data_IF_470200637806
#
_entry.id   IF_470200637806
#
_cell.length_a   1.000
_cell.length_b   1.000
_cell.length_c   1.000
_cell.angle_alpha   90.00
_cell.angle_beta   90.00
_cell.angle_gamma   90.00
#
_symmetry.space_group_name_H-M   'P 1'
#
loop_
_entity.id
_entity.type
_entity.pdbx_description
1 polymer ?
#
# COMPACT_ATOMS: atom_id res chain seq x y z
N UNK A 1 7.27 33.88 12.00
CA UNK A 1 7.65 32.89 12.58
C UNK A 1 8.04 33.73 14.20
N UNK A 2 8.22 33.11 15.04
CA UNK A 2 8.34 33.77 16.86
C UNK A 2 10.02 34.78 16.70
N UNK A 3 10.87 34.04 16.01
CA UNK A 3 12.02 34.55 15.74
C UNK A 3 12.06 35.95 14.87
N UNK A 4 11.01 36.26 13.83
CA UNK A 4 11.23 36.40 13.18
C UNK A 4 10.72 38.38 13.58
N UNK A 5 10.40 38.13 14.98
CA UNK A 5 9.46 39.34 15.75
C UNK A 5 10.25 39.60 16.49
N UNK A 6 10.97 38.61 17.15
CA UNK A 6 11.96 38.91 18.28
C UNK A 6 12.96 40.12 17.24
N UNK A 7 13.50 39.38 16.28
CA UNK A 7 14.65 40.50 15.90
C UNK A 7 14.13 41.58 15.31
N UNK A 8 12.79 41.85 14.43
CA UNK A 8 12.50 43.10 14.34
C UNK A 8 12.09 43.82 15.54
N UNK A 9 11.74 43.58 16.55
CA UNK A 9 11.69 44.39 17.90
C UNK A 9 13.03 44.85 18.48
N UNK A 10 13.89 43.87 18.26
CA UNK A 10 15.67 44.32 18.55
C UNK A 10 15.84 45.43 18.17
N UNK A 11 15.50 45.15 16.84
CA UNK A 11 15.86 46.18 15.53
C UNK A 11 15.70 47.60 15.64
N UNK A 12 14.53 47.83 15.95
CA UNK A 12 13.55 48.67 16.11
C UNK A 12 13.79 49.52 17.52
N UNK A 13 14.22 48.82 18.67
CA UNK A 13 14.42 49.44 19.87
C UNK A 13 16.21 50.07 19.87
N UNK A 14 15.89 51.23 20.20
CA UNK A 14 17.18 52.69 19.94
C UNK A 14 18.33 52.10 21.08
N UNK A 15 17.72 51.49 21.96
CA UNK A 15 18.15 51.37 23.15
C UNK A 15 18.37 49.62 23.82
N UNK A 16 19.37 48.81 23.98
CA UNK A 16 18.88 47.39 24.20
C UNK A 16 19.21 47.37 26.25
N UNK A 17 17.98 47.41 26.83
CA UNK A 17 18.19 47.30 28.26
C UNK A 17 17.87 45.75 28.64
N UNK A 18 18.55 45.44 30.38
CA UNK A 18 17.74 44.40 30.59
C UNK A 18 16.56 43.96 30.55
N UNK A 19 15.69 44.64 30.83
CA UNK A 19 14.05 44.20 31.44
C UNK A 19 13.51 43.84 29.93
N UNK A 20 13.78 44.53 28.62
CA UNK A 20 13.55 44.57 27.34
C UNK A 20 13.81 43.45 27.11
N UNK A 21 15.31 42.76 27.38
CA UNK A 21 15.62 41.54 26.70
C UNK A 21 15.02 40.37 27.61
N UNK A 22 14.33 41.00 29.01
CA UNK A 22 13.89 40.08 29.37
C UNK A 22 12.52 39.24 29.02
N UNK A 23 11.74 40.87 28.83
CA UNK A 23 10.70 40.51 28.05
C UNK A 23 9.99 39.99 26.79
N UNK A 24 11.55 40.16 25.93
CA UNK A 24 11.12 39.13 25.11
C UNK A 24 11.53 37.86 24.95
N UNK A 25 12.32 37.74 25.70
CA UNK A 25 12.42 36.10 26.01
C UNK A 25 11.17 35.67 26.45
N UNK A 26 10.56 36.32 27.48
CA UNK A 26 9.75 35.56 28.14
C UNK A 26 7.96 35.27 27.20
N UNK A 27 8.01 35.93 26.21
CA UNK A 27 7.91 35.84 24.75
C UNK A 27 7.64 35.07 24.26
N UNK A 28 8.96 34.89 23.99
CA UNK A 28 9.62 33.68 23.35
C UNK A 28 9.69 32.08 23.66
N UNK A 29 9.82 32.26 25.07
CA UNK A 29 9.45 31.09 25.96
C UNK A 29 7.64 30.95 26.15
N UNK A 30 6.99 31.76 26.42
CA UNK A 30 5.14 31.08 26.01
C UNK A 30 4.93 31.19 24.80
N UNK A 31 5.22 31.60 23.73
CA UNK A 31 4.78 31.53 22.53
C UNK A 31 5.86 30.10 21.92
N UNK A 32 7.03 29.50 22.49
CA UNK A 32 7.59 28.35 21.90
C UNK A 32 6.88 27.04 22.86
N UNK A 33 6.43 27.39 24.17
CA UNK A 33 6.00 26.82 24.88
C UNK A 33 4.35 26.30 24.79
N UNK A 34 3.38 27.16 23.93
CA UNK A 34 2.16 26.92 24.03
C UNK A 34 1.98 26.24 22.28
N UNK A 35 3.03 26.41 21.40
CA UNK A 35 3.59 25.50 20.14
C UNK A 35 3.77 24.68 20.34
N UNK A 36 4.89 24.30 21.59
CA UNK A 36 5.17 22.56 22.30
C UNK A 36 4.19 22.21 22.73
N UNK A 37 3.81 22.61 23.59
CA UNK A 37 2.10 21.97 23.86
C UNK A 37 0.84 21.97 23.32
N UNK A 38 0.83 22.28 22.13
CA UNK A 38 -0.32 22.21 20.87
C UNK A 38 0.63 20.96 20.12
N UNK A 39 1.59 21.01 20.01
CA UNK A 39 2.19 19.72 19.46
C UNK A 39 1.62 18.58 20.02
N UNK A 40 2.13 18.23 21.26
CA UNK A 40 2.04 16.95 22.11
C UNK A 40 1.14 17.12 22.48
N UNK A 41 -0.61 18.00 21.95
CA UNK A 41 -1.33 17.53 22.15
C UNK A 41 -2.38 17.10 20.75
N UNK A 42 -1.53 17.41 19.86
CA UNK A 42 -1.95 16.76 18.52
C UNK A 42 -2.12 15.09 18.41
N UNK A 43 -3.37 14.66 18.48
CA UNK A 43 -4.27 13.36 18.46
C UNK A 43 -3.23 12.57 17.37
N UNK A 44 -3.20 11.53 18.07
CA UNK A 44 -2.37 10.58 16.72
C UNK A 44 -3.91 10.14 16.09
N UNK A 45 -3.29 10.13 14.36
CA UNK A 45 -4.32 9.34 13.45
C UNK A 45 -4.40 8.13 13.38
N UNK A 46 -3.26 7.75 14.40
CA UNK A 46 -3.22 5.94 14.58
C UNK A 46 -4.30 4.79 14.19
N UNK A 47 -5.46 5.52 15.25
CA UNK A 47 -6.42 4.41 14.73
C UNK A 47 -7.21 4.86 13.20
N UNK A 48 -7.31 5.89 13.27
CA UNK A 48 -7.78 6.10 11.53
C UNK A 48 -6.85 5.11 10.36
N UNK A 49 -5.34 5.36 10.94
CA UNK A 49 -4.69 4.68 9.69
C UNK A 49 -5.00 3.19 9.43
N UNK A 50 -5.05 2.45 11.24
CA UNK A 50 -5.38 1.36 11.32
C UNK A 50 -6.22 0.49 10.68
N UNK A 51 -7.75 1.44 10.44
CA UNK A 51 -9.02 1.23 10.27
C UNK A 51 -8.89 1.41 8.66
N UNK A 52 -8.21 2.23 8.21
CA UNK A 52 -7.57 1.73 6.18
C UNK A 52 -6.87 0.68 6.22
N UNK A 53 -5.82 0.51 6.89
CA UNK A 53 -5.35 -0.69 6.87
C UNK A 53 -6.33 -2.23 6.46
N UNK A 54 -7.20 -2.10 7.90
CA UNK A 54 -8.26 -3.17 7.28
C UNK A 54 -8.80 -2.87 5.96
N UNK A 55 -9.45 -1.88 6.09
CA UNK A 55 -10.46 -1.60 5.08
C UNK A 55 -9.70 -2.16 3.86
N UNK A 56 -8.16 -1.71 3.23
CA UNK A 56 -7.37 -2.22 2.26
C UNK A 56 -7.30 -3.50 2.38
N UNK A 57 -7.57 -4.50 3.05
CA UNK A 57 -6.68 -5.80 3.22
C UNK A 57 -7.81 -6.69 2.64
N UNK A 58 -9.52 -5.86 3.32
CA UNK A 58 -10.86 -6.87 3.09
C UNK A 58 -11.43 -6.60 1.66
N UNK A 59 -10.85 -5.02 0.80
CA UNK A 59 -11.36 -4.62 -0.19
C UNK A 59 -10.02 -5.66 -1.30
N UNK A 60 -8.67 -6.05 -0.81
CA UNK A 60 -7.76 -6.79 -1.73
C UNK A 60 -8.31 -8.35 -1.51
N UNK A 61 -9.03 -8.80 -0.64
CA UNK A 61 -9.39 -10.10 -0.64
C UNK A 61 -10.91 -9.63 -1.21
N UNK A 62 -11.56 -9.36 -1.34
CA UNK A 62 -12.70 -9.29 -2.28
C UNK A 62 -12.45 -9.09 -3.87
N UNK A 63 -11.08 -8.64 -4.26
CA UNK A 63 -10.69 -8.64 -5.22
C UNK A 63 -10.04 -9.58 -5.91
N UNK A 64 -9.79 -10.17 -5.00
CA UNK A 64 -9.33 -11.63 -5.15
C UNK A 64 -9.60 -12.79 -5.14
N UNK A 65 -10.88 -13.03 -4.48
CA UNK A 65 -12.04 -13.71 -4.63
C UNK A 65 -12.89 -14.07 -5.45
N UNK A 66 -12.72 -12.47 -6.33
CA UNK A 66 -13.55 -12.46 -7.25
C UNK A 66 -13.03 -12.51 -8.49
N UNK A 67 -11.25 -12.28 -8.56
CA UNK A 67 -11.04 -13.10 -10.00
C UNK A 67 -10.91 -14.87 -9.83
N UNK A 68 -10.62 -15.24 -8.32
CA UNK A 68 -11.23 -16.88 -8.45
C UNK A 68 -12.51 -17.15 -8.97
N UNK A 69 -13.79 -15.84 -8.76
CA UNK A 69 -14.64 -16.84 -9.26
C UNK A 69 -15.07 -16.63 -10.53
N UNK A 70 -14.53 -15.41 -11.39
CA UNK A 70 -14.44 -15.60 -12.63
C UNK A 70 -13.35 -16.37 -13.78
N UNK A 71 -12.29 -16.64 -13.01
CA UNK A 71 -11.31 -17.84 -13.83
C UNK A 71 -12.14 -19.32 -13.14
N UNK A 72 -13.11 -19.24 -12.49
CA UNK A 72 -14.16 -20.76 -12.16
C UNK A 72 -15.23 -20.62 -13.29
N UNK A 73 -15.99 -19.62 -13.13
CA UNK A 73 -16.89 -19.24 -14.07
C UNK A 73 -16.93 -19.28 -15.57
N UNK A 74 -15.54 -18.84 -15.77
CA UNK A 74 -15.06 -18.52 -17.55
C UNK A 74 -15.93 -17.19 -18.04
N UNK A 75 -16.78 -16.84 -17.01
CA UNK A 75 -17.64 -15.63 -17.33
C UNK A 75 -16.27 -14.08 -16.81
N UNK A 76 -15.97 -13.58 -18.17
CA UNK A 76 -14.95 -12.64 -18.05
C UNK A 76 -15.23 -11.26 -17.72
N UNK A 77 -16.61 -11.13 -17.47
CA UNK A 77 -17.29 -10.04 -16.81
C UNK A 77 -17.20 -9.17 -15.74
N UNK A 78 -15.77 -8.57 -15.73
CA UNK A 78 -14.98 -7.81 -14.12
C UNK A 78 -15.35 -6.53 -14.56
N UNK A 79 -16.20 -5.73 -13.72
CA UNK A 79 -16.51 -4.16 -13.93
C UNK A 79 -15.62 -4.04 -12.65
N UNK A 80 -14.74 -3.23 -13.59
CA UNK A 80 -13.25 -2.58 -12.50
C UNK A 80 -13.93 -1.70 -11.37
N UNK A 81 -15.03 -2.00 -10.58
CA UNK A 81 -15.77 -0.81 -9.49
C UNK A 81 -15.09 -1.29 -7.95
N UNK A 82 -15.11 -2.27 -7.73
CA UNK A 82 -13.98 -3.18 -6.34
C UNK A 82 -12.80 -2.32 -6.86
N UNK A 83 -11.63 -2.05 -8.01
CA UNK A 83 -10.62 -2.10 -7.83
C UNK A 83 -10.42 -0.09 -7.51
N UNK A 84 -11.77 0.46 -8.15
CA UNK A 84 -11.57 1.80 -8.51
C UNK A 84 -12.03 2.31 -7.22
N UNK A 85 -12.87 1.66 -6.33
CA UNK A 85 -12.75 1.83 -4.50
C UNK A 85 -11.58 1.67 -3.92
N UNK A 86 -10.69 0.47 -4.11
CA UNK A 86 -9.82 0.32 -3.18
C UNK A 86 -8.94 1.56 -3.58
N UNK A 87 -8.66 1.97 -4.93
CA UNK A 87 -7.58 3.35 -5.01
C UNK A 87 -8.66 3.87 -4.68
N UNK A 88 -9.22 4.91 -4.38
CA UNK A 88 -9.97 5.62 -3.30
C UNK A 88 -9.71 5.99 -2.37
N UNK A 89 -9.82 4.57 -1.35
CA UNK A 89 -9.33 4.04 0.23
C UNK A 89 -7.94 4.45 0.08
N UNK A 90 -6.75 3.95 -0.65
CA UNK A 90 -5.67 4.14 -0.70
C UNK A 90 -5.19 5.52 -1.03
N UNK A 91 -6.21 6.49 -1.43
CA UNK A 91 -5.76 7.39 -2.09
C UNK A 91 -5.82 8.34 -0.28
N UNK A 92 -7.05 8.23 0.16
CA UNK A 92 -7.59 8.88 0.98
C UNK A 92 -6.55 8.06 2.43
N UNK A 93 -6.23 6.88 2.59
CA UNK A 93 -5.15 6.76 3.47
C UNK A 93 -3.78 7.17 3.50
N UNK A 94 -3.59 7.26 2.10
CA UNK A 94 -2.01 7.84 1.88
C UNK A 94 -1.99 9.10 2.63
N UNK A 95 -3.34 10.15 2.15
CA UNK A 95 -3.07 11.77 2.51
C UNK A 95 -3.31 11.23 4.02
N UNK A 96 -3.87 11.24 4.51
CA UNK A 96 -4.21 10.59 6.07
C UNK A 96 -2.62 10.54 6.53
N UNK A 97 -2.02 9.85 6.28
CA UNK A 97 -0.30 9.21 6.52
C UNK A 97 0.60 10.19 6.80
N UNK A 98 0.73 11.12 4.76
CA UNK A 98 1.68 11.68 4.95
C UNK A 98 1.22 13.12 5.78
N UNK A 99 -0.20 13.48 6.40
CA UNK A 99 -0.75 14.05 7.32
C UNK A 99 0.18 14.44 8.86
N UNK A 100 -0.17 12.69 8.92
CA UNK A 100 0.00 12.43 10.07
C UNK A 100 1.69 12.37 10.08
N UNK A 101 2.42 12.29 9.39
CA UNK A 101 4.06 11.97 9.27
C UNK A 101 4.64 13.60 9.18
N UNK A 102 3.95 14.48 8.35
CA UNK A 102 4.32 15.97 8.74
C UNK A 102 3.88 16.38 10.17
N UNK A 103 3.02 16.40 10.89
CA UNK A 103 2.46 16.71 12.11
C UNK A 103 3.74 16.26 13.45
N UNK A 104 3.90 14.98 13.26
CA UNK A 104 5.04 14.32 14.05
C UNK A 104 6.73 14.63 14.03
N UNK A 105 7.19 15.45 14.87
CA UNK A 105 9.07 15.85 14.69
C UNK A 105 9.37 15.09 14.74
N UNK A 106 9.18 13.80 16.11
CA UNK A 106 9.82 12.74 16.92
C UNK A 106 9.50 11.66 16.75
N UNK A 107 8.50 11.05 16.18
CA UNK A 107 8.25 9.44 15.87
C UNK A 107 7.93 9.83 14.27
N UNK A 108 8.50 9.59 13.93
CA UNK A 108 8.49 9.49 12.43
C UNK A 108 8.87 7.62 11.63
N UNK A 109 7.68 6.85 11.78
CA UNK A 109 7.69 5.92 10.95
C UNK A 109 7.77 5.44 9.66
N UNK A 110 8.25 5.65 8.84
CA UNK A 110 7.94 5.87 7.14
C UNK A 110 7.25 4.39 7.14
N UNK A 111 6.83 3.41 8.24
CA UNK A 111 6.02 2.34 7.97
C UNK A 111 4.93 2.26 7.35
N UNK A 112 4.40 3.18 7.63
CA UNK A 112 2.49 3.53 7.10
C UNK A 112 2.73 3.91 5.39
N UNK A 113 3.19 4.81 5.50
CA UNK A 113 3.92 5.53 4.13
C UNK A 113 4.15 4.67 3.40
N UNK A 114 5.09 3.49 3.37
CA UNK A 114 5.67 2.28 2.79
C UNK A 114 4.48 1.16 2.25
N UNK A 115 3.57 1.13 3.65
CA UNK A 115 3.18 0.23 3.31
C UNK A 115 1.72 0.47 2.46
N UNK A 116 1.01 1.72 2.08
CA UNK A 116 0.51 2.07 1.34
C UNK A 116 0.47 2.24 0.00
N UNK A 117 1.58 3.07 0.20
CA UNK A 117 2.72 3.11 -1.33
C UNK A 117 2.27 1.21 -2.17
N UNK A 118 3.00 0.36 -1.73
CA UNK A 118 3.22 -0.86 -1.17
C UNK A 118 1.67 -1.35 -2.25
N UNK A 119 0.89 -1.21 -1.23
CA UNK A 119 -0.67 -1.57 -1.66
C UNK A 119 -1.20 -1.25 -2.78
N UNK A 120 -1.02 0.25 -3.23
CA UNK A 120 -1.21 1.15 -4.13
C UNK A 120 -0.48 0.67 -5.54
N UNK A 121 0.63 0.00 -5.55
CA UNK A 121 1.41 -0.56 -6.55
C UNK A 121 0.47 -2.16 -6.50
N UNK A 122 0.27 -2.53 -5.76
CA UNK A 122 -0.19 -4.02 -5.86
C UNK A 122 -1.36 -3.53 -6.24
N UNK A 123 -2.55 -2.51 -6.39
CA UNK A 123 -4.04 -1.87 -7.07
C UNK A 123 -3.53 -2.28 -8.35
N UNK A 124 -2.55 -1.45 -8.76
CA UNK A 124 -2.18 -1.58 -10.23
C UNK A 124 -1.73 -2.73 -11.22
N UNK A 125 -1.50 -3.36 -10.66
CA UNK A 125 -1.32 -4.88 -11.14
C UNK A 125 -2.73 -5.80 -10.74
N UNK A 126 -3.45 -5.47 -9.93
CA UNK A 126 -4.81 -5.93 -9.95
C UNK A 126 -5.98 -5.53 -11.12
N UNK A 127 -5.34 -4.20 -11.67
CA UNK A 127 -6.08 -3.15 -12.44
C UNK A 127 -6.00 -4.14 -14.10
N UNK A 128 -4.44 -4.03 -14.39
CA UNK A 128 -3.77 -5.12 -15.42
C UNK A 128 -4.29 -6.24 -15.36
N UNK A 129 -4.20 -6.90 -14.08
CA UNK A 129 -5.15 -8.32 -13.93
C UNK A 129 -6.30 -8.47 -14.85
N UNK A 130 -7.11 -7.67 -13.84
CA UNK A 130 -8.90 -7.49 -14.36
C UNK A 130 -8.85 -7.40 -15.98
N UNK A 131 -8.09 -6.25 -16.77
CA UNK A 131 -8.08 -6.20 -18.03
C UNK A 131 -7.49 -7.34 -18.69
N UNK A 132 -6.83 -7.97 -18.42
CA UNK A 132 -6.78 -9.38 -19.29
C UNK A 132 -7.74 -10.63 -18.61
N UNK A 133 -8.36 -10.81 -17.91
CA UNK A 133 -9.29 -11.39 -17.56
C UNK A 133 -10.37 -11.42 -18.32
N UNK A 134 -11.00 -10.15 -18.61
CA UNK A 134 -12.11 -9.70 -19.50
C UNK A 134 -11.36 -10.28 -20.92
N UNK A 135 -10.50 -10.24 -21.36
CA UNK A 135 -9.86 -10.95 -22.97
C UNK A 135 -9.80 -12.19 -23.04
N UNK A 136 -10.33 -12.94 -21.61
CA UNK A 136 -10.06 -14.44 -21.74
C UNK A 136 -11.21 -15.57 -21.71
N UNK A 137 -11.12 -16.22 -22.89
CA UNK A 137 -12.22 -17.00 -22.85
C UNK A 137 -11.93 -18.36 -22.03
N UNK A 138 -12.28 -18.34 -20.62
CA UNK A 138 -11.74 -19.64 -20.07
C UNK A 138 -12.50 -20.58 -19.42
N UNK A 139 -11.70 -22.10 -20.95
CA UNK A 139 -11.90 -22.54 -20.19
C UNK A 139 -11.27 -23.65 -20.23
N UNK A 140 -10.57 -23.71 -19.76
CA UNK A 140 -9.03 -24.74 -19.73
C UNK A 140 -8.83 -25.13 -18.28
N UNK A 141 -8.39 -26.55 -17.53
CA UNK A 141 -7.65 -27.13 -16.38
C UNK A 141 -6.78 -26.06 -15.92
N UNK A 142 -5.96 -25.18 -16.53
CA UNK A 142 -5.36 -24.49 -15.93
C UNK A 142 -5.68 -23.05 -15.25
N UNK A 143 -6.98 -22.34 -15.73
CA UNK A 143 -7.74 -21.24 -15.15
C UNK A 143 -8.03 -21.87 -13.78
N UNK A 144 -8.39 -23.05 -13.38
CA UNK A 144 -8.56 -23.78 -12.25
C UNK A 144 -7.42 -23.79 -11.30
N UNK A 145 -6.17 -24.29 -11.51
CA UNK A 145 -5.33 -23.65 -10.89
C UNK A 145 -4.81 -22.55 -9.98
N UNK A 146 -4.93 -21.67 -11.68
CA UNK A 146 -5.18 -19.87 -10.97
C UNK A 146 -6.19 -19.33 -10.25
N UNK A 147 -6.93 -19.99 -10.22
CA UNK A 147 -8.16 -19.36 -9.41
C UNK A 147 -8.10 -20.21 -7.65
N UNK A 148 -7.55 -21.38 -7.71
CA UNK A 148 -6.90 -21.87 -6.07
C UNK A 148 -5.48 -20.60 -5.85
N UNK A 149 -5.13 -20.50 -6.57
CA UNK A 149 -3.79 -19.08 -5.86
C UNK A 149 -4.45 -17.79 -5.98
N UNK A 150 -5.31 -17.41 -6.49
CA UNK A 150 -6.00 -16.49 -6.23
C UNK A 150 -6.93 -16.82 -4.82
N UNK A 151 -7.36 -18.06 -4.61
CA UNK A 151 -7.93 -17.84 -3.35
C UNK A 151 -7.22 -18.44 -2.17
N UNK A 152 -5.72 -18.82 -2.35
CA UNK A 152 -4.94 -18.96 -1.39
C UNK A 152 -4.31 -17.64 -1.07
N UNK A 153 -3.67 -16.89 -1.86
CA UNK A 153 -3.85 -15.33 -1.74
C UNK A 153 -4.58 -14.86 -0.80
N UNK A 154 -5.71 -14.20 -0.91
CA UNK A 154 -6.38 -13.89 -0.53
C UNK A 154 -7.07 -14.16 0.95
N UNK A 155 -6.60 -15.19 1.13
CA UNK A 155 -6.64 -15.87 2.36
C UNK A 155 -5.80 -15.80 3.41
N UNK A 156 -4.19 -15.41 2.41
CA UNK A 156 -2.62 -15.04 2.98
C UNK A 156 -2.30 -13.79 3.24
N UNK A 157 -3.47 -12.92 3.31
CA UNK A 157 -2.83 -11.59 3.01
C UNK A 157 -2.89 -11.12 4.33
N UNK A 158 -2.95 -11.25 5.20
CA UNK A 158 -2.39 -10.76 6.45
C UNK A 158 -1.24 -10.47 6.71
N UNK A 159 -0.89 -9.50 7.69
CA UNK A 159 0.04 -8.80 7.80
C UNK A 159 1.27 -9.95 8.12
N UNK A 160 1.02 -11.07 8.99
CA UNK A 160 1.45 -11.88 9.63
C UNK A 160 2.07 -12.72 8.70
N UNK A 161 2.07 -12.78 7.73
CA UNK A 161 2.26 -14.10 6.65
C UNK A 161 3.42 -13.77 5.44
N UNK A 162 4.66 -13.60 6.03
CA UNK A 162 5.69 -13.26 4.76
C UNK A 162 5.28 -13.69 3.17
N UNK A 163 4.40 -15.00 3.23
CA UNK A 163 3.78 -15.46 2.01
C UNK A 163 4.37 -16.19 1.32
N UNK A 164 5.96 -16.51 1.72
CA UNK A 164 7.05 -17.03 0.47
C UNK A 164 6.75 -18.86 0.08
N UNK A 165 6.16 -19.23 0.73
CA UNK A 165 5.39 -20.54 0.23
C UNK A 165 4.39 -19.92 -0.79
N UNK A 166 3.77 -19.35 -1.00
CA UNK A 166 3.10 -18.93 -2.17
C UNK A 166 3.80 -18.50 -3.25
N UNK A 167 5.01 -17.78 -3.09
CA UNK A 167 5.75 -17.53 -4.28
C UNK A 167 6.45 -18.81 -4.56
N UNK A 168 6.41 -20.06 -3.77
CA UNK A 168 7.43 -21.14 -4.31
C UNK A 168 5.97 -21.89 -4.91
N UNK A 169 4.96 -21.99 -4.82
CA UNK A 169 3.65 -22.69 -5.39
C UNK A 169 3.81 -21.78 -6.96
N UNK A 170 3.81 -20.74 -6.86
CA UNK A 170 3.62 -20.20 -8.42
C UNK A 170 4.78 -20.35 -8.98
N UNK A 171 6.18 -20.14 -8.58
CA UNK A 171 7.49 -20.59 -9.22
C UNK A 171 6.79 -22.26 -9.72
N UNK A 172 6.55 -23.40 -9.26
CA UNK A 172 5.89 -24.56 -9.69
C UNK A 172 5.31 -24.39 -10.76
N UNK A 173 4.25 -23.41 -10.52
CA UNK A 173 3.08 -23.43 -11.59
C UNK A 173 3.63 -23.11 -12.50
N UNK A 174 4.51 -22.07 -12.77
CA UNK A 174 5.02 -21.54 -14.09
C UNK A 174 6.28 -22.96 -14.50
N UNK A 175 6.97 -23.30 -13.65
CA UNK A 175 7.70 -24.71 -14.44
C UNK A 175 6.73 -25.68 -15.05
N UNK A 176 5.42 -26.06 -14.60
CA UNK A 176 4.63 -26.93 -15.08
C UNK A 176 4.29 -26.20 -16.11
N UNK A 177 3.70 -25.05 -16.59
CA UNK A 177 3.14 -24.40 -17.87
C UNK A 177 4.25 -24.39 -18.85
N UNK A 178 5.48 -24.61 -18.30
CA UNK A 178 6.75 -24.24 -19.59
C UNK A 178 6.80 -25.88 -20.18
N UNK A 179 6.41 -26.96 -19.09
CA UNK A 179 6.68 -28.27 -19.86
C UNK A 179 5.43 -29.14 -20.53
N UNK A 180 4.36 -28.27 -20.47
CA UNK A 180 2.98 -28.54 -21.50
C UNK A 180 3.42 -28.54 -23.11
N UNK A 181 2.66 -29.54 -23.51
CA UNK A 181 2.47 -29.37 -25.09
C UNK A 181 2.16 -28.01 -26.29
N UNK A 182 2.80 -27.56 -26.80
CA UNK A 182 2.55 -26.11 -27.54
C UNK A 182 1.13 -26.37 -27.89
N UNK A 183 0.55 -25.55 -28.16
CA UNK A 183 -1.01 -25.57 -28.32
C UNK A 183 -1.35 -25.28 -29.50
N UNK A 184 -2.40 -26.32 -30.02
CA UNK A 184 -2.42 -26.69 -31.57
C UNK A 184 -3.38 -25.33 -32.37
N UNK A 185 -3.78 -24.34 -31.52
CA UNK A 185 -5.07 -23.71 -32.17
C UNK A 185 -4.46 -21.92 -31.54
N UNK A 186 -4.80 -21.68 -32.47
CA UNK A 186 -4.73 -19.65 -32.46
C UNK A 186 -5.46 -19.30 -30.78
N UNK A 187 -7.12 -19.98 -30.57
CA UNK A 187 -7.29 -19.66 -28.97
C UNK A 187 -6.75 -19.88 -28.06
N UNK A 188 -6.03 -21.49 -28.13
CA UNK A 188 -5.91 -21.87 -26.84
C UNK A 188 -4.01 -21.45 -26.66
N UNK A 189 -3.09 -20.96 -27.69
CA UNK A 189 -2.36 -19.95 -27.34
C UNK A 189 -3.01 -18.70 -26.63
N UNK A 190 -3.81 -17.90 -27.38
CA UNK A 190 -4.50 -16.71 -27.07
C UNK A 190 -4.57 -16.85 -25.49
N UNK A 191 -5.47 -17.90 -25.05
CA UNK A 191 -5.60 -18.48 -23.61
C UNK A 191 -4.48 -18.71 -22.36
N UNK A 192 -3.53 -19.27 -22.79
CA UNK A 192 -2.67 -19.90 -22.09
C UNK A 192 -1.73 -18.72 -22.01
N UNK A 193 -1.11 -17.69 -22.94
CA UNK A 193 -0.42 -16.47 -23.11
C UNK A 193 -1.07 -15.74 -21.76
N UNK A 194 -2.45 -15.35 -21.60
CA UNK A 194 -3.25 -14.80 -20.74
C UNK A 194 -2.79 -15.47 -19.42
N UNK A 195 -2.76 -16.70 -19.15
CA UNK A 195 -3.01 -17.29 -17.94
C UNK A 195 -1.70 -17.34 -17.23
N UNK A 196 -0.74 -17.28 -18.44
CA UNK A 196 0.73 -16.77 -18.25
C UNK A 196 1.32 -15.77 -17.60
N UNK A 197 0.43 -14.57 -18.02
CA UNK A 197 0.89 -13.22 -17.87
C UNK A 197 -0.21 -12.98 -16.38
N UNK A 198 -1.00 -13.48 -16.17
CA UNK A 198 -2.05 -13.54 -14.67
C UNK A 198 -1.14 -14.37 -13.47
N UNK A 199 -0.69 -15.17 -13.94
CA UNK A 199 0.05 -15.90 -13.25
C UNK A 199 1.78 -15.40 -12.68
N UNK A 200 2.31 -14.38 -13.53
CA UNK A 200 3.45 -13.37 -13.78
C UNK A 200 2.65 -12.22 -12.52
N UNK A 201 1.81 -11.53 -13.29
CA UNK A 201 1.14 -10.51 -12.22
C UNK A 201 1.12 -10.62 -10.68
N UNK A 202 0.12 -12.17 -10.81
CA UNK A 202 0.00 -12.74 -9.06
C UNK A 202 1.51 -12.68 -8.33
N UNK A 203 2.65 -13.25 -8.99
CA UNK A 203 3.95 -13.58 -8.40
C UNK A 203 4.19 -12.16 -8.22
N UNK A 204 4.18 -11.59 -8.76
CA UNK A 204 4.58 -9.65 -8.61
C UNK A 204 3.85 -9.06 -7.83
N UNK A 205 2.55 -9.51 -7.78
CA UNK A 205 1.89 -8.83 -6.53
C UNK A 205 2.03 -9.39 -4.68
N UNK A 206 2.66 -11.05 -5.27
CA UNK A 206 2.92 -11.38 -3.84
C UNK A 206 4.51 -11.07 -3.37
N UNK A 207 5.36 -11.04 -4.92
CA UNK A 207 6.81 -10.18 -4.08
C UNK A 207 7.13 -9.04 -3.69
N UNK A 208 5.85 -8.07 -4.17
CA UNK A 208 5.76 -6.54 -3.60
C UNK A 208 6.07 -6.73 -1.74
N UNK A 209 4.34 -7.85 -1.58
CA UNK A 209 4.52 -7.61 -0.14
C UNK A 209 5.74 -8.55 0.69
N UNK A 210 6.06 -9.20 -0.12
CA UNK A 210 7.39 -10.31 0.46
C UNK A 210 8.94 -9.02 0.75
N UNK A 211 9.21 -8.26 -0.17
CA UNK A 211 9.82 -7.33 -0.25
C UNK A 211 9.85 -6.37 0.99
N UNK A 212 8.34 -5.72 0.68
CA UNK A 212 8.50 -5.13 1.74
C UNK A 212 8.63 -5.53 3.39
N UNK A 213 7.83 -6.30 3.79
CA UNK A 213 8.72 -7.41 4.88
C UNK A 213 9.82 -7.50 5.61
N UNK A 214 10.38 -8.18 4.37
CA UNK A 214 12.07 -8.25 4.23
C UNK A 214 12.89 -6.94 5.00
N UNK A 215 12.29 -5.84 4.09
CA UNK A 215 13.07 -4.57 4.00
C UNK A 215 12.71 -3.98 5.69
N UNK A 216 11.66 -4.12 6.11
CA UNK A 216 11.32 -3.71 7.19
C UNK A 216 12.09 -4.72 8.28
N UNK A 217 11.78 -6.20 8.34
CA UNK A 217 12.98 -6.64 9.02
C UNK A 217 14.10 -6.32 9.59
N UNK A 218 14.75 -6.24 8.61
CA UNK A 218 16.22 -5.38 8.63
C UNK A 218 16.19 -4.00 9.33
N UNK A 219 15.55 -3.48 8.99
CA UNK A 219 15.52 -2.26 10.27
C UNK A 219 15.32 -2.16 11.32
N UNK A 220 14.32 -2.98 11.79
CA UNK A 220 14.01 -3.64 12.93
C UNK A 220 15.07 -4.30 14.28
N UNK A 221 15.88 -4.62 13.13
CA UNK A 221 16.99 -5.88 13.57
C UNK A 221 18.25 -4.83 13.85
N UNK A 222 18.52 -3.53 13.21
CA UNK A 222 19.74 -2.57 13.43
C UNK A 222 19.55 -1.37 14.50
#
# INVERSE_FOLDING_TARGET
TPSTVLVTHLLLAHSVSWPLLANEMAVFLIGTGFALLANLYMASNQQDIDNYRIQVEEQLRKILLRFEYFLKAGDGRNDATLIKELDTILQEALALVYLDHSNHLFHQTNYHIHYFEMRQAQNRILEDMAGNINNCQLAASESLILARLFSKTAQQLSQENPAHELVEEIETCLAVFRERPLPKTRQEFETRATLLQLLRDLETFIKLKVEFYQNYQKVQAS
#
